data_IF_135969645689
#
_entry.id   IF_135969645689
#
_cell.length_a   1.000
_cell.length_b   1.000
_cell.length_c   1.000
_cell.angle_alpha   90.00
_cell.angle_beta   90.00
_cell.angle_gamma   90.00
#
_symmetry.space_group_name_H-M   'P 1'
#
loop_
_entity.id
_entity.type
_entity.pdbx_description
1 polymer ?
#
# COMPACT_ATOMS: atom_id res chain seq x y z
N UNK A 1 -17.15 2.84 3.14
CA UNK A 1 -16.95 1.23 3.02
C UNK A 1 -17.29 0.98 4.01
N UNK A 2 -17.82 -0.26 3.47
CA UNK A 2 -18.40 -1.37 4.35
C UNK A 2 -17.08 -2.16 5.00
N UNK A 3 -17.67 -2.99 6.05
CA UNK A 3 -16.12 -4.37 6.51
C UNK A 3 -15.70 -4.99 5.35
N UNK A 4 -16.75 -5.52 4.46
CA UNK A 4 -16.67 -6.74 3.18
C UNK A 4 -15.81 -5.73 2.42
N UNK A 5 -16.55 -4.61 2.17
CA UNK A 5 -15.26 -3.67 1.14
C UNK A 5 -13.93 -3.67 1.34
N UNK A 6 -13.46 -3.07 2.56
CA UNK A 6 -12.29 -3.55 3.15
C UNK A 6 -11.61 -4.61 2.98
N UNK A 7 -12.26 -5.93 3.66
CA UNK A 7 -11.56 -7.09 3.02
C UNK A 7 -11.29 -7.54 1.89
N UNK A 8 -12.09 -6.94 0.87
CA UNK A 8 -11.68 -7.36 -0.57
C UNK A 8 -10.36 -6.19 -0.71
N UNK A 9 -10.13 -4.98 -0.31
CA UNK A 9 -9.27 -4.35 -0.82
C UNK A 9 -7.74 -4.64 -0.30
N UNK A 10 -8.12 -5.03 1.02
CA UNK A 10 -7.14 -5.80 1.24
C UNK A 10 -6.66 -7.10 0.66
N UNK A 11 -7.32 -8.04 0.18
CA UNK A 11 -6.95 -9.22 -0.70
C UNK A 11 -6.17 -8.50 -1.77
N UNK A 12 -6.80 -7.46 -2.42
CA UNK A 12 -6.28 -7.10 -3.59
C UNK A 12 -4.83 -6.67 -3.36
N UNK A 13 -5.13 -5.62 -2.44
CA UNK A 13 -3.38 -4.88 -2.43
C UNK A 13 -2.37 -6.27 -1.70
N UNK A 14 -2.93 -7.12 -0.89
CA UNK A 14 -2.32 -8.41 -0.68
C UNK A 14 -1.35 -9.08 -2.04
N UNK A 15 -2.19 -9.60 -3.27
CA UNK A 15 -1.82 -9.44 -4.39
C UNK A 15 -0.67 -8.73 -4.68
N UNK A 16 -0.32 -7.76 -4.99
CA UNK A 16 -0.13 -6.55 -5.06
C UNK A 16 1.45 -6.81 -3.98
N UNK A 17 1.20 -6.98 -2.95
CA UNK A 17 2.13 -6.75 -1.97
C UNK A 17 3.02 -8.46 -2.08
N UNK A 18 2.49 -9.56 -2.83
CA UNK A 18 2.96 -10.26 -3.30
C UNK A 18 3.88 -10.80 -4.58
N UNK A 19 3.43 -9.29 -5.49
CA UNK A 19 4.06 -9.53 -6.66
C UNK A 19 5.28 -8.73 -6.59
N UNK A 20 5.17 -7.66 -5.32
CA UNK A 20 6.38 -6.95 -4.74
C UNK A 20 7.28 -7.30 -3.84
N UNK A 21 7.02 -7.99 -3.18
CA UNK A 21 7.75 -8.74 -2.28
C UNK A 21 9.29 -9.46 -3.12
N UNK A 22 10.66 -9.57 -2.94
CA UNK A 22 11.41 -10.00 -3.17
C UNK A 22 12.28 -10.94 -2.53
N UNK A 23 12.43 -12.30 -2.53
CA UNK A 23 12.79 -12.19 -1.24
C UNK A 23 14.00 -12.51 -0.99
N UNK A 24 14.66 -12.42 0.31
CA UNK A 24 15.45 -11.85 0.29
C UNK A 24 16.25 -10.55 0.11
N UNK A 25 15.42 -9.61 -0.35
CA UNK A 25 15.42 -8.13 -0.18
C UNK A 25 14.39 -7.21 0.52
N UNK A 26 13.14 -7.57 -0.05
CA UNK A 26 11.93 -6.79 0.59
C UNK A 26 10.70 -7.49 0.40
N UNK A 27 10.00 -7.53 1.81
CA UNK A 27 8.92 -8.11 1.84
C UNK A 27 8.35 -7.21 2.18
N UNK A 28 6.77 -7.21 1.57
CA UNK A 28 5.32 -6.25 2.13
C UNK A 28 4.39 -7.13 2.69
N UNK A 29 3.48 -6.27 3.24
CA UNK A 29 2.16 -7.34 3.92
C UNK A 29 1.09 -6.09 3.97
N UNK A 30 0.16 -6.15 3.76
CA UNK A 30 -1.13 -5.63 3.74
C UNK A 30 -2.12 -6.57 5.38
N UNK A 31 -2.88 -5.08 5.81
CA UNK A 31 -3.50 -5.63 6.69
C UNK A 31 -4.54 -4.89 6.80
N UNK A 32 -5.82 -5.48 7.18
CA UNK A 32 -7.38 -4.29 7.46
C UNK A 32 -7.57 -4.25 8.92
N UNK A 33 -7.18 -3.17 9.83
CA UNK A 33 -7.21 -2.48 10.54
C UNK A 33 -8.77 -3.02 11.28
N UNK A 34 -9.19 -3.28 12.75
CA UNK A 34 -10.05 -3.87 13.37
C UNK A 34 -11.52 -2.64 13.36
N UNK A 35 -11.12 -1.27 13.22
CA UNK A 35 -11.63 -0.20 12.55
C UNK A 35 -11.11 -0.04 11.09
N UNK A 36 -12.19 1.14 10.17
CA UNK A 36 -12.36 0.88 8.98
C UNK A 36 -10.67 1.52 8.47
N UNK A 37 -10.11 0.57 7.69
CA UNK A 37 -8.96 1.27 7.01
C UNK A 37 -8.00 0.06 6.70
N UNK A 38 -6.71 0.52 6.11
CA UNK A 38 -5.65 -0.61 5.59
C UNK A 38 -4.52 -0.19 6.30
N UNK A 39 -3.55 -0.88 6.89
CA UNK A 39 -2.09 -0.92 6.90
C UNK A 39 -1.51 -1.21 5.61
N UNK A 40 -0.49 -0.73 5.20
CA UNK A 40 0.92 -0.94 4.39
C UNK A 40 2.02 -1.32 4.94
N UNK A 41 2.76 -2.10 5.08
CA UNK A 41 4.00 -1.97 5.47
C UNK A 41 4.98 -3.00 5.13
N UNK A 42 6.61 -2.70 4.78
CA UNK A 42 7.58 -3.39 4.25
C UNK A 42 8.21 -2.96 5.03
N UNK A 43 9.31 -3.90 5.20
CA UNK A 43 10.81 -4.79 5.84
C UNK A 43 11.51 -4.56 4.42
N UNK A 44 12.65 -4.10 4.13
CA UNK A 44 13.89 -3.54 3.37
C UNK A 44 14.88 -3.70 3.71
N UNK A 45 16.17 -4.47 3.22
CA UNK A 45 17.46 -4.31 3.03
C UNK A 45 17.96 -2.94 2.83
N UNK A 46 17.33 -2.04 1.81
CA UNK A 46 17.76 -1.05 1.16
C UNK A 46 16.50 -0.14 0.81
N UNK A 47 17.01 1.34 1.23
CA UNK A 47 15.74 2.25 1.49
C UNK A 47 15.38 2.61 -0.11
N UNK A 48 16.29 2.70 -1.04
CA UNK A 48 15.68 2.72 -2.38
C UNK A 48 14.15 1.58 -3.05
N UNK A 49 14.11 0.89 -2.81
CA UNK A 49 12.91 -0.03 -3.19
C UNK A 49 11.83 0.17 -2.18
N UNK A 50 11.23 0.82 -1.23
CA UNK A 50 10.51 1.26 -0.42
C UNK A 50 9.41 2.63 -1.42
N UNK A 51 9.80 3.54 -1.97
CA UNK A 51 9.62 4.60 -2.54
C UNK A 51 8.56 4.34 -3.82
N UNK A 52 9.17 3.35 -4.69
CA UNK A 52 8.68 2.59 -5.57
C UNK A 52 7.21 1.57 -5.64
N UNK A 53 7.49 0.46 -4.69
CA UNK A 53 6.34 -0.17 -3.69
C UNK A 53 5.08 0.88 -3.24
N UNK A 54 5.47 1.69 -2.60
CA UNK A 54 4.73 2.66 -1.66
C UNK A 54 3.65 3.46 -2.45
N UNK A 55 4.35 3.94 -3.82
CA UNK A 55 3.32 4.59 -5.07
C UNK A 55 2.37 3.52 -5.94
N UNK A 56 2.70 2.24 -5.79
CA UNK A 56 2.17 1.08 -6.38
C UNK A 56 1.02 1.11 -5.08
N UNK A 57 1.03 1.00 -4.08
CA UNK A 57 0.07 0.92 -3.28
C UNK A 57 -1.17 2.18 -3.17
N UNK A 58 -0.26 3.40 -2.84
CA UNK A 58 -1.21 4.45 -3.23
C UNK A 58 -1.80 4.52 -4.54
N UNK A 59 -1.67 4.17 -5.24
CA UNK A 59 -2.05 4.37 -6.68
C UNK A 59 -3.77 3.56 -6.57
N UNK A 60 -3.32 2.36 -6.16
CA UNK A 60 -4.63 1.48 -6.07
C UNK A 60 -5.27 1.83 -5.06
N UNK A 61 -4.83 1.78 -3.70
CA UNK A 61 -5.89 1.85 -2.87
C UNK A 61 -6.79 3.59 -2.92
N UNK A 62 -5.81 4.19 -3.39
CA UNK A 62 -6.70 5.24 -3.65
C UNK A 62 -7.73 5.36 -4.54
N UNK A 63 -7.79 4.97 -6.51
CA UNK A 63 -8.15 4.31 -6.55
C UNK A 63 -9.67 3.33 -6.05
N UNK A 64 -9.46 2.52 -5.50
CA UNK A 64 -10.30 1.84 -4.77
C UNK A 64 -11.16 2.71 -3.90
N UNK A 65 -10.67 3.55 -3.44
CA UNK A 65 -11.72 4.55 -2.35
C UNK A 65 -12.25 5.64 -2.21
N UNK A 66 -11.82 6.46 -3.72
CA UNK A 66 -12.31 7.82 -4.23
C UNK A 66 -12.68 7.31 -6.25
N UNK A 67 -12.26 6.08 -6.49
CA UNK A 67 -12.58 6.12 -8.31
C UNK A 67 -11.98 6.93 -8.86
N UNK A 68 -10.60 7.98 -8.36
CA UNK A 68 -9.98 8.91 -8.42
C UNK A 68 -8.46 8.61 -9.03
N UNK A 69 -7.71 9.06 -9.47
CA UNK A 69 -5.92 9.03 -9.91
C UNK A 69 -5.56 9.41 -8.86
N UNK A 70 -4.61 8.52 -8.36
CA UNK A 70 -3.86 9.27 -7.37
C UNK A 70 -3.20 10.47 -7.56
N UNK A 71 -2.78 11.37 -6.67
CA UNK A 71 -2.13 12.39 -6.60
C UNK A 71 -0.65 11.86 -6.04
N UNK A 72 0.46 11.74 -5.85
CA UNK A 72 1.17 11.55 -4.56
C UNK A 72 1.26 12.22 -3.81
N UNK A 73 1.57 12.04 -2.69
CA UNK A 73 2.30 13.21 -1.55
C UNK A 73 2.92 13.65 -2.02
N UNK A 74 3.35 14.71 -2.08
CA UNK A 74 4.61 15.55 -2.48
C UNK A 74 5.28 15.71 -1.10
N UNK A 75 6.23 15.43 -0.95
CA UNK A 75 7.61 15.62 -0.02
C UNK A 75 7.37 17.18 0.28
N UNK A 76 6.44 17.10 1.97
CA UNK A 76 6.31 18.67 2.65
C UNK A 76 7.75 18.50 3.25
N UNK A 77 8.69 19.37 2.75
CA UNK A 77 9.81 20.00 3.47
C UNK A 77 9.83 20.98 4.42
N UNK A 78 9.57 20.34 5.60
CA UNK A 78 9.38 20.90 6.88
C UNK A 78 10.87 21.38 7.20
N UNK A 79 11.02 22.75 6.87
CA UNK A 79 12.36 23.69 6.76
C UNK A 79 12.35 23.74 8.80
#
# INVERSE_FOLDING_TARGET
MDQTSWLRLENELNIAAQQLTQPDEIRWGVSALTAHGLVIRALSKQNTTLAAGLLTFWRMATQALYGRNAIPPVRSISA
#
